data_IF_082406749652
#
_entry.id   IF_082406749652
#
_cell.length_a   1.000
_cell.length_b   1.000
_cell.length_c   1.000
_cell.angle_alpha   90.00
_cell.angle_beta   90.00
_cell.angle_gamma   90.00
#
_symmetry.space_group_name_H-M   'P 1'
#
loop_
_entity.id
_entity.type
_entity.pdbx_description
1 polymer ?
#
# COMPACT_ATOMS: atom_id res chain seq x y z
N UNK A 1 7.02 23.73 -0.13
CA UNK A 1 6.16 22.99 1.23
C UNK A 1 4.91 22.50 -0.16
N UNK A 2 4.00 21.26 0.12
CA UNK A 2 3.28 20.87 -0.97
C UNK A 2 2.14 21.42 -1.10
N UNK A 3 1.25 21.98 -1.66
CA UNK A 3 0.11 23.10 -2.14
C UNK A 3 -0.79 21.28 -1.96
N UNK A 4 -1.37 21.44 -1.13
CA UNK A 4 -2.57 20.08 -0.98
C UNK A 4 -3.82 19.96 -1.25
N UNK A 5 -4.18 19.57 -2.00
CA UNK A 5 -5.97 19.82 -2.35
C UNK A 5 -6.73 18.90 -2.33
N UNK A 6 -8.12 19.02 -2.39
CA UNK A 6 -9.30 17.93 -2.11
C UNK A 6 -10.65 17.64 -2.96
N UNK A 7 -10.93 17.33 -3.63
CA UNK A 7 -12.29 17.15 -4.56
C UNK A 7 -12.96 15.73 -3.99
N UNK A 8 -14.23 15.43 -3.89
CA UNK A 8 -15.13 15.18 -4.13
C UNK A 8 -15.95 14.65 -4.81
N UNK A 9 -16.13 13.52 -5.90
CA UNK A 9 -16.69 12.47 -6.60
C UNK A 9 -18.17 11.97 -5.97
N UNK A 10 -19.03 12.46 -6.09
CA UNK A 10 -20.41 11.61 -4.85
C UNK A 10 -21.12 11.13 -6.00
N UNK A 11 -22.11 9.84 -5.31
CA UNK A 11 -23.41 9.81 -5.56
C UNK A 11 -24.54 10.91 -4.29
N UNK A 12 -24.81 11.84 -4.33
CA UNK A 12 -25.24 12.98 -3.79
C UNK A 12 -26.43 12.39 -3.13
N UNK A 13 -27.71 11.90 -4.35
CA UNK A 13 -28.79 11.67 -4.75
C UNK A 13 -29.35 10.30 -3.71
N UNK A 14 -30.20 10.39 -3.49
CA UNK A 14 -31.11 9.43 -2.17
C UNK A 14 -32.04 8.94 -2.87
N UNK A 15 -32.23 8.01 -2.81
CA UNK A 15 -34.50 7.60 -3.03
C UNK A 15 -34.87 7.50 -1.45
N UNK A 16 -36.13 8.27 -1.70
CA UNK A 16 -36.54 8.49 -0.19
C UNK A 16 -36.15 7.30 0.97
N UNK A 17 -36.33 7.55 2.01
CA UNK A 17 -35.53 6.37 2.92
C UNK A 17 -33.98 5.75 2.54
N UNK A 18 -33.67 6.16 1.96
CA UNK A 18 -32.26 5.99 1.30
C UNK A 18 -31.12 6.55 2.55
N UNK A 19 -30.39 5.34 2.71
CA UNK A 19 -29.04 6.04 3.89
C UNK A 19 -27.66 5.75 3.78
N UNK A 20 -27.12 4.98 2.58
CA UNK A 20 -25.56 5.02 2.02
C UNK A 20 -25.21 6.00 0.96
N UNK A 21 -24.35 6.92 1.58
CA UNK A 21 -23.97 7.75 0.66
C UNK A 21 -22.34 7.69 0.31
N UNK A 22 -22.29 7.46 -0.46
CA UNK A 22 -20.79 6.69 -1.54
C UNK A 22 -20.19 7.89 -1.91
N UNK A 23 -18.71 8.37 -1.44
CA UNK A 23 -18.30 8.97 -2.33
C UNK A 23 -16.89 8.87 -2.29
N UNK A 24 -16.17 9.29 -3.96
CA UNK A 24 -14.70 9.09 -3.63
C UNK A 24 -13.65 10.96 -3.23
N UNK A 25 -13.12 10.68 -2.58
CA UNK A 25 -12.03 11.90 -2.35
C UNK A 25 -10.55 11.64 -2.54
N UNK A 26 -10.41 12.83 -4.21
CA UNK A 26 -9.23 12.90 -4.44
C UNK A 26 -8.78 13.63 -3.93
N UNK A 27 -7.33 13.16 -3.17
CA UNK A 27 -6.59 14.24 -2.83
C UNK A 27 -5.04 14.38 -3.50
N UNK A 28 -4.62 15.30 -3.93
CA UNK A 28 -3.80 15.74 -4.73
C UNK A 28 -3.07 16.86 -4.08
N UNK A 29 -1.61 16.25 -4.13
CA UNK A 29 -0.33 17.25 -3.72
C UNK A 29 0.43 17.65 -5.06
N UNK A 30 0.73 18.82 -4.82
CA UNK A 30 1.35 19.45 -6.01
C UNK A 30 2.32 20.41 -5.60
N UNK A 31 3.56 20.34 -6.12
CA UNK A 31 4.70 21.02 -5.82
C UNK A 31 6.11 21.18 -6.77
N UNK A 32 6.74 22.20 -6.58
CA UNK A 32 8.17 21.69 -7.59
C UNK A 32 8.69 20.62 -7.01
N UNK A 33 9.77 20.37 -8.08
CA UNK A 33 10.87 19.35 -7.70
C UNK A 33 11.79 19.43 -7.17
N UNK A 34 12.34 18.63 -6.23
CA UNK A 34 12.99 19.09 -4.94
C UNK A 34 14.45 19.86 -5.87
N UNK A 35 15.36 20.94 -5.42
CA UNK A 35 16.23 21.01 -6.47
C UNK A 35 17.36 21.04 -5.34
N UNK A 36 18.71 20.77 -6.14
CA UNK A 36 19.62 20.54 -5.40
C UNK A 36 19.79 21.50 -4.31
N UNK A 37 19.29 22.95 -3.74
CA UNK A 37 19.73 23.59 -3.15
C UNK A 37 18.41 23.94 -2.06
N UNK A 38 17.32 23.15 -1.96
CA UNK A 38 16.59 22.88 -0.99
C UNK A 38 17.09 22.44 0.01
N UNK A 39 16.66 22.93 1.29
CA UNK A 39 17.23 21.58 2.95
C UNK A 39 16.22 20.43 2.10
N UNK A 40 17.36 18.85 2.22
CA UNK A 40 16.17 17.88 2.59
C UNK A 40 15.49 17.91 3.82
N UNK A 41 14.17 17.52 3.15
CA UNK A 41 12.78 17.36 4.32
C UNK A 41 14.18 16.11 5.04
N UNK A 42 13.67 16.48 6.34
CA UNK A 42 14.45 15.34 7.76
C UNK A 42 14.04 14.21 6.93
N UNK A 43 14.99 13.22 6.60
CA UNK A 43 14.09 11.88 6.10
C UNK A 43 15.48 10.89 6.96
N UNK A 44 15.09 9.52 7.71
CA UNK A 44 15.71 8.73 7.46
C UNK A 44 15.11 6.90 6.89
N UNK A 45 16.46 6.72 6.55
CA UNK A 45 15.92 5.08 5.40
C UNK A 45 16.57 4.17 6.26
N UNK A 46 16.05 3.08 6.27
CA UNK A 46 16.40 1.82 6.61
C UNK A 46 16.51 0.38 5.30
N UNK A 47 17.11 -0.08 4.74
CA UNK A 47 17.16 -1.35 4.36
C UNK A 47 17.35 -2.57 5.49
N UNK A 48 16.49 -3.00 4.95
CA UNK A 48 16.18 -4.25 5.67
C UNK A 48 16.12 -6.03 4.84
N UNK A 49 17.21 -6.43 5.22
CA UNK A 49 17.89 -7.48 3.79
C UNK A 49 17.64 -8.72 4.63
N UNK A 50 16.90 -9.86 3.89
CA UNK A 50 16.69 -11.19 4.78
C UNK A 50 18.14 -11.70 4.19
N UNK A 51 18.99 -12.55 5.32
CA UNK A 51 20.22 -13.69 4.74
C UNK A 51 19.56 -14.93 5.41
N UNK A 52 18.91 -15.07 5.62
CA UNK A 52 18.06 -16.10 6.12
C UNK A 52 19.05 -17.13 5.34
N UNK A 53 19.01 -18.90 5.60
CA UNK A 53 19.48 -19.96 5.13
C UNK A 53 18.69 -20.02 3.76
N UNK A 54 17.64 -20.08 3.21
CA UNK A 54 16.95 -20.36 2.26
C UNK A 54 17.74 -19.16 1.01
N UNK A 55 18.42 -18.18 1.17
CA UNK A 55 18.53 -17.35 0.40
C UNK A 55 20.41 -18.03 -0.43
N UNK A 56 20.22 -19.19 0.09
CA UNK A 56 21.30 -19.64 -0.57
C UNK A 56 21.03 -20.83 -1.64
N UNK A 57 19.97 -20.57 -1.90
CA UNK A 57 18.98 -21.74 -3.02
C UNK A 57 17.84 -21.06 -3.70
N UNK A 58 18.25 -20.63 -4.74
CA UNK A 58 20.14 -20.34 -5.59
C UNK A 58 20.47 -19.18 -4.91
N UNK A 59 21.82 -19.50 -4.78
CA UNK A 59 22.56 -18.51 -4.49
C UNK A 59 22.49 -17.25 -5.31
N UNK A 60 21.57 -17.17 -6.59
CA UNK A 60 21.19 -16.00 -7.03
C UNK A 60 20.17 -14.76 -6.08
N UNK A 61 19.72 -15.77 -5.47
CA UNK A 61 19.15 -15.12 -4.63
C UNK A 61 19.85 -13.84 -3.42
N UNK A 62 20.30 -14.44 -2.73
CA UNK A 62 21.70 -13.57 -2.23
C UNK A 62 22.30 -12.70 -2.66
N UNK A 63 22.94 -12.99 -3.94
CA UNK A 63 23.82 -12.22 -4.92
C UNK A 63 23.03 -10.92 -5.29
N UNK A 64 22.10 -11.13 -5.62
CA UNK A 64 20.69 -10.22 -6.17
C UNK A 64 20.08 -9.10 -5.13
N UNK A 65 20.12 -9.64 -3.95
CA UNK A 65 19.81 -9.28 -2.36
C UNK A 65 20.88 -7.97 -2.72
N UNK A 66 21.86 -8.35 -2.66
CA UNK A 66 23.28 -7.42 -2.24
C UNK A 66 23.16 -6.63 -3.01
N UNK A 67 23.17 -6.88 -4.46
CA UNK A 67 23.09 -5.86 -5.78
C UNK A 67 21.70 -4.54 -5.47
N UNK A 68 20.54 -5.33 -4.75
CA UNK A 68 19.81 -4.50 -4.80
C UNK A 68 20.02 -3.50 -3.35
N UNK A 69 20.55 -4.06 -2.30
CA UNK A 69 20.53 -3.21 -1.13
C UNK A 69 21.69 -1.86 -1.71
N UNK A 70 22.49 -2.10 -2.58
CA UNK A 70 23.78 -1.71 -3.19
C UNK A 70 22.79 -0.38 -3.84
N UNK A 71 21.71 -0.86 -5.12
CA UNK A 71 21.67 -0.08 -5.75
C UNK A 71 20.49 1.06 -5.37
N UNK A 72 20.08 0.86 -3.86
CA UNK A 72 18.96 1.77 -3.08
C UNK A 72 19.87 2.42 -2.32
N UNK A 73 20.92 2.21 -1.62
CA UNK A 73 21.87 3.06 -1.06
C UNK A 73 22.17 4.18 -1.72
N UNK A 74 22.78 4.12 -3.61
CA UNK A 74 23.19 4.73 -4.21
C UNK A 74 22.18 5.34 -4.32
N UNK A 75 21.08 5.47 -4.40
CA UNK A 75 19.92 6.43 -4.80
C UNK A 75 19.56 7.07 -3.57
N UNK A 76 20.17 7.37 -1.84
CA UNK A 76 19.91 7.92 -0.30
C UNK A 76 20.54 9.17 -1.29
N UNK A 77 19.69 10.41 -0.70
CA UNK A 77 20.01 11.44 -1.30
C UNK A 77 21.05 12.04 -0.40
N UNK A 78 22.19 13.00 -0.41
CA UNK A 78 22.47 13.45 0.39
C UNK A 78 22.07 14.29 1.87
N UNK A 79 22.93 14.07 2.87
CA UNK A 79 22.64 14.64 4.01
C UNK A 79 21.17 13.96 4.85
N UNK A 80 20.43 12.73 4.23
CA UNK A 80 19.66 11.99 4.19
C UNK A 80 20.27 10.74 5.76
N UNK A 81 19.49 10.21 6.07
CA UNK A 81 20.11 9.32 7.66
C UNK A 81 19.48 8.30 6.81
N UNK A 82 20.54 6.83 7.35
CA UNK A 82 20.58 5.93 6.46
C UNK A 82 21.09 5.04 7.24
N UNK A 83 20.30 3.61 7.22
CA UNK A 83 21.11 2.12 8.33
C UNK A 83 20.47 1.38 6.98
N UNK A 84 21.41 -0.14 7.34
CA UNK A 84 20.95 -1.34 6.79
C UNK A 84 20.85 -2.41 7.74
N UNK A 85 19.93 -3.52 7.88
CA UNK A 85 19.62 -4.57 8.78
C UNK A 85 20.05 -5.89 8.20
N UNK A 86 20.82 -6.39 8.75
CA UNK A 86 21.00 -8.11 8.40
C UNK A 86 19.76 -8.61 8.99
N UNK A 87 18.61 -9.19 8.45
CA UNK A 87 17.58 -10.19 9.15
C UNK A 87 17.96 -11.41 8.88
N UNK A 88 18.14 -12.20 9.95
CA UNK A 88 18.17 -14.00 10.76
C UNK A 88 17.03 -14.29 11.07
N UNK A 89 17.09 -14.73 11.75
CA UNK A 89 16.36 -15.60 13.31
C UNK A 89 16.96 -14.58 14.02
N UNK A 90 17.56 -13.74 14.04
CA UNK A 90 17.99 -12.01 14.53
C UNK A 90 17.78 -11.43 13.77
N UNK A 91 17.57 -10.21 14.56
CA UNK A 91 18.06 -8.57 13.83
C UNK A 91 19.60 -7.81 13.55
N UNK A 92 20.27 -7.84 12.86
CA UNK A 92 21.73 -7.35 13.12
C UNK A 92 21.72 -5.84 12.50
N UNK A 93 22.44 -5.30 12.90
CA UNK A 93 22.87 -3.90 12.37
C UNK A 93 23.98 -3.80 11.30
N UNK A 94 23.82 -3.65 10.41
CA UNK A 94 24.86 -4.46 9.35
C UNK A 94 25.76 -2.85 9.20
N UNK A 95 25.41 -1.86 9.14
CA UNK A 95 25.91 -0.36 8.48
C UNK A 95 25.09 1.11 9.37
N UNK A 96 25.35 1.42 10.08
CA UNK A 96 26.53 1.80 10.78
C UNK A 96 25.87 0.60 12.03
N UNK A 97 27.13 0.16 12.77
CA UNK A 97 27.05 -0.56 13.77
C UNK A 97 27.06 -0.01 15.21
N UNK A 98 26.62 1.23 15.46
CA UNK A 98 26.51 2.07 16.28
C UNK A 98 25.00 2.22 16.66
N UNK A 99 24.52 2.76 17.39
CA UNK A 99 23.53 2.87 18.05
C UNK A 99 22.20 4.16 16.88
N UNK A 100 22.75 5.10 16.50
CA UNK A 100 22.27 6.08 15.36
C UNK A 100 22.39 5.41 13.89
N UNK A 101 21.55 6.15 12.89
CA UNK A 101 22.04 5.83 11.82
C UNK A 101 22.84 7.17 11.23
N UNK A 102 23.38 7.31 9.81
CA UNK A 102 24.28 7.81 9.28
C UNK A 102 23.93 8.89 8.73
N UNK A 103 24.25 9.66 8.14
CA UNK A 103 24.20 10.76 7.15
C UNK A 103 24.52 10.49 5.98
N UNK A 104 23.79 10.42 5.09
CA UNK A 104 24.06 9.99 3.70
C UNK A 104 25.65 11.01 2.92
N UNK A 105 26.51 10.43 2.63
CA UNK A 105 27.87 10.99 1.83
C UNK A 105 28.31 10.08 1.33
N UNK A 106 29.33 10.15 -0.12
CA UNK A 106 29.87 9.44 -0.54
C UNK A 106 30.93 8.50 0.11
N UNK A 107 31.17 9.12 1.06
CA UNK A 107 31.98 8.28 1.95
C UNK A 107 30.96 6.80 2.99
N UNK A 108 29.94 7.52 3.25
CA UNK A 108 28.85 6.92 4.23
C UNK A 108 28.76 5.75 3.34
N UNK A 109 28.02 5.52 2.39
CA UNK A 109 27.54 4.84 1.03
C UNK A 109 28.38 3.98 0.55
N UNK A 110 29.84 4.15 0.04
CA UNK A 110 31.20 3.46 0.10
C UNK A 110 30.99 2.42 1.70
N UNK A 111 31.25 2.99 2.20
CA UNK A 111 31.32 2.32 3.74
C UNK A 111 30.06 1.13 3.85
N UNK A 112 28.98 1.66 3.66
CA UNK A 112 27.38 0.78 3.77
C UNK A 112 27.80 -0.21 2.17
N UNK A 113 27.78 -0.04 0.99
CA UNK A 113 28.39 -0.94 -0.23
C UNK A 113 29.20 -1.97 0.49
N UNK A 114 30.69 -1.80 0.97
CA UNK A 114 31.45 -1.91 1.65
C UNK A 114 31.03 -3.60 2.40
N UNK A 115 29.80 -3.13 3.81
CA UNK A 115 29.34 -3.85 4.68
C UNK A 115 27.95 -4.75 3.64
N UNK A 116 27.62 -4.62 2.58
CA UNK A 116 26.83 -5.34 2.36
C UNK A 116 27.38 -6.55 1.71
N UNK A 117 28.74 -6.50 1.38
CA UNK A 117 29.50 -7.20 0.57
C UNK A 117 29.89 -8.24 1.63
N UNK A 118 30.02 -8.18 2.83
CA UNK A 118 30.03 -8.97 4.34
C UNK A 118 29.01 -9.87 3.97
N UNK A 119 27.76 -9.83 3.82
CA UNK A 119 26.97 -10.67 4.48
C UNK A 119 27.24 -11.92 3.73
N UNK A 120 26.73 -12.70 4.52
CA UNK A 120 26.53 -14.27 4.02
C UNK A 120 25.41 -14.62 4.72
N UNK A 121 24.34 -16.30 3.92
CA UNK A 121 23.45 -16.18 4.37
C UNK A 121 23.40 -17.47 5.91
N UNK A 122 22.41 -17.38 6.76
CA UNK A 122 23.00 -18.37 7.98
C UNK A 122 21.32 -18.13 8.54
N UNK A 123 21.09 -19.24 9.46
CA UNK A 123 19.67 -19.44 10.17
C UNK A 123 18.91 -19.50 9.90
N UNK A 124 17.34 -19.09 10.58
CA UNK A 124 15.85 -18.73 10.28
C UNK A 124 15.50 -17.69 9.87
N UNK A 125 14.64 -16.81 9.79
CA UNK A 125 13.54 -15.96 9.64
C UNK A 125 12.40 -15.10 9.94
N UNK A 126 12.82 -14.54 10.80
CA UNK A 126 12.30 -13.84 12.53
C UNK A 126 11.57 -12.08 11.79
N UNK A 127 10.59 -11.67 11.14
CA UNK A 127 10.79 -10.75 10.36
C UNK A 127 9.88 -9.70 11.85
N UNK A 128 9.20 -9.84 12.29
CA UNK A 128 8.89 -9.40 13.33
C UNK A 128 9.97 -8.74 14.28
N UNK A 129 11.46 -9.15 14.12
CA UNK A 129 12.29 -8.82 15.56
C UNK A 129 13.36 -7.81 14.57
N UNK A 130 13.21 -8.10 12.66
CA UNK A 130 13.48 -6.81 12.20
C UNK A 130 12.89 -5.75 12.30
N UNK A 131 11.42 -5.91 12.26
CA UNK A 131 10.94 -4.64 12.39
C UNK A 131 10.89 -4.10 13.20
N UNK A 132 10.97 -4.80 14.66
CA UNK A 132 11.72 -4.17 16.08
C UNK A 132 12.87 -3.15 15.91
N UNK A 133 13.71 -3.49 15.27
CA UNK A 133 14.86 -3.32 15.53
C UNK A 133 14.76 -2.23 14.36
N UNK A 134 14.04 -1.69 13.06
CA UNK A 134 13.80 -0.71 12.84
C UNK A 134 12.87 0.36 13.49
N UNK A 135 12.43 -0.17 14.40
CA UNK A 135 11.12 0.65 15.29
C UNK A 135 11.94 1.38 15.90
N UNK A 136 13.40 0.73 16.58
CA UNK A 136 14.09 1.42 17.57
C UNK A 136 14.86 1.98 17.26
N UNK A 137 15.85 2.03 15.96
CA UNK A 137 16.29 2.87 15.43
C UNK A 137 15.68 4.09 14.96
N UNK A 138 14.32 4.13 14.44
CA UNK A 138 14.06 5.23 13.85
C UNK A 138 13.28 6.29 15.06
N UNK A 139 13.37 5.51 16.39
CA UNK A 139 12.93 6.46 17.63
C UNK A 139 13.56 7.85 17.69
N UNK A 140 14.83 8.15 17.47
CA UNK A 140 15.74 8.91 17.46
C UNK A 140 15.27 10.14 16.26
N UNK A 141 14.28 9.66 15.24
CA UNK A 141 13.85 10.41 13.99
C UNK A 141 12.95 10.91 13.71
N UNK A 142 12.42 11.14 14.99
CA UNK A 142 10.65 11.61 15.13
C UNK A 142 10.76 13.10 14.22
N UNK A 143 9.21 13.04 13.72
CA UNK A 143 9.07 14.23 12.66
C UNK A 143 9.55 14.30 11.58
N UNK A 144 10.18 13.40 11.35
CA UNK A 144 11.09 13.13 9.61
C UNK A 144 10.19 12.22 9.13
N UNK A 145 10.22 12.00 7.70
CA UNK A 145 10.07 11.18 6.97
C UNK A 145 11.01 9.68 6.97
N UNK A 146 10.00 8.71 7.52
CA UNK A 146 11.06 7.02 7.99
C UNK A 146 10.07 5.96 7.52
N UNK A 147 11.03 5.37 6.46
CA UNK A 147 10.92 4.90 5.44
C UNK A 147 12.06 3.10 5.46
N UNK A 148 11.43 2.29 5.47
CA UNK A 148 12.10 1.09 4.86
C UNK A 148 11.47 0.42 4.14
N UNK A 149 12.72 0.05 3.21
CA UNK A 149 12.73 -1.56 2.44
C UNK A 149 12.92 -2.56 3.42
N UNK A 150 12.07 -3.69 2.74
CA UNK A 150 12.47 -4.66 3.21
C UNK A 150 12.11 -6.04 2.34
N UNK A 151 13.31 -6.95 1.85
CA UNK A 151 13.58 -8.05 1.25
C UNK A 151 13.31 -9.18 2.10
N UNK A 152 12.87 -10.23 1.81
CA UNK A 152 12.63 -11.57 2.36
C UNK A 152 12.80 -12.46 0.72
N UNK A 153 13.38 -13.82 1.04
CA UNK A 153 12.38 -14.88 0.27
C UNK A 153 11.82 -16.11 1.07
N UNK A 154 11.53 -16.14 2.64
CA UNK A 154 11.02 -16.74 3.74
C UNK A 154 9.99 -16.45 4.31
N UNK A 155 9.14 -17.38 4.67
CA UNK A 155 8.09 -17.36 5.55
C UNK A 155 8.50 -16.93 7.21
N UNK A 156 7.83 -16.07 8.05
CA UNK A 156 8.20 -15.93 9.55
C UNK A 156 7.68 -16.77 10.41
N UNK A 157 9.06 -18.09 10.52
CA UNK A 157 8.97 -19.49 10.87
C UNK A 157 8.99 -19.17 12.55
N UNK A 158 9.93 -18.35 12.47
CA UNK A 158 10.69 -18.22 13.97
C UNK A 158 10.15 -17.96 14.98
N UNK A 159 9.05 -17.12 15.02
CA UNK A 159 7.70 -16.41 15.47
C UNK A 159 6.37 -16.67 15.63
N UNK A 160 5.60 -16.53 16.73
CA UNK A 160 4.31 -16.66 17.20
C UNK A 160 3.35 -15.77 16.15
N UNK A 161 2.66 -16.12 15.67
CA UNK A 161 1.76 -15.06 15.19
C UNK A 161 1.33 -13.53 15.64
N UNK A 162 0.67 -14.01 17.23
CA UNK A 162 0.17 -13.43 18.50
C UNK A 162 1.81 -12.54 18.72
N UNK A 163 3.04 -12.64 18.51
CA UNK A 163 4.22 -11.83 18.41
C UNK A 163 4.37 -10.69 17.49
N UNK A 164 4.29 -11.59 16.39
CA UNK A 164 3.87 -10.38 15.24
C UNK A 164 3.04 -9.38 15.06
N UNK A 165 1.53 -10.03 15.30
CA UNK A 165 0.71 -9.13 15.71
C UNK A 165 1.17 -7.88 16.89
N UNK A 166 1.48 -8.29 17.36
CA UNK A 166 1.68 -7.04 18.57
C UNK A 166 3.08 -6.27 18.34
N UNK A 167 4.08 -7.07 17.42
CA UNK A 167 5.03 -5.89 16.93
C UNK A 167 4.19 -5.30 15.86
N UNK A 168 3.48 -5.80 14.73
CA UNK A 168 3.27 -4.73 13.99
C UNK A 168 2.47 -3.65 14.34
N UNK A 169 1.20 -3.84 15.48
CA UNK A 169 0.72 -3.02 16.24
C UNK A 169 1.47 -1.79 16.80
N UNK A 170 2.72 -1.94 17.43
CA UNK A 170 4.18 -1.44 17.59
C UNK A 170 4.21 -0.50 17.13
N UNK A 171 4.58 -0.78 15.50
CA UNK A 171 5.66 -0.35 14.41
C UNK A 171 4.06 1.00 13.83
N UNK A 172 2.78 0.68 14.23
CA UNK A 172 2.01 1.64 13.46
C UNK A 172 2.28 3.09 13.38
N UNK A 173 2.33 3.72 12.52
CA UNK A 173 2.82 5.26 12.57
C UNK A 173 3.95 5.53 12.98
N UNK A 174 4.65 4.61 12.90
CA UNK A 174 6.33 5.03 13.92
C UNK A 174 7.32 4.95 12.12
N UNK A 175 7.01 4.50 11.26
CA UNK A 175 7.77 4.23 9.95
C UNK A 175 6.63 3.84 9.03
N UNK A 176 7.08 4.46 7.27
CA UNK A 176 5.91 2.96 6.54
C UNK A 176 7.37 2.48 5.92
N UNK A 177 6.60 1.35 5.76
CA UNK A 177 7.87 -0.47 5.36
C UNK A 177 7.07 -1.01 3.70
N UNK A 178 7.94 -0.95 2.68
CA UNK A 178 8.16 -1.27 1.15
C UNK A 178 8.40 -2.83 1.72
N UNK A 179 7.73 -4.37 1.10
CA UNK A 179 8.08 -5.24 1.36
C UNK A 179 8.21 -5.37 -0.12
N UNK A 180 9.06 -6.82 -0.75
CA UNK A 180 9.43 -7.32 -1.60
C UNK A 180 9.73 -8.69 -0.82
N UNK A 181 9.02 -9.76 -1.56
CA UNK A 181 9.81 -10.74 -1.86
C UNK A 181 10.25 -11.52 -2.84
N UNK A 182 11.77 -12.07 -2.66
CA UNK A 182 11.83 -12.51 -4.11
C UNK A 182 11.84 -14.41 -3.95
N UNK A 183 11.44 -14.54 -5.32
CA UNK A 183 11.05 -15.62 -5.40
C UNK A 183 9.34 -16.27 -5.05
N UNK A 184 9.70 -17.24 -4.95
CA UNK A 184 8.21 -18.16 -4.25
C UNK A 184 8.28 -19.15 -3.01
N UNK A 185 9.09 -18.53 -2.05
CA UNK A 185 8.87 -19.25 -0.91
C UNK A 185 8.51 -18.57 0.59
N UNK A 186 8.18 -17.40 -0.05
CA UNK A 186 7.79 -16.15 1.22
C UNK A 186 5.64 -16.26 1.30
N UNK A 187 5.57 -15.82 1.74
CA UNK A 187 3.75 -15.44 2.16
C UNK A 187 3.39 -13.99 2.03
N UNK A 188 2.75 -14.03 0.85
CA UNK A 188 1.75 -12.79 0.30
C UNK A 188 1.08 -12.33 1.78
N UNK A 189 0.40 -13.30 2.11
CA UNK A 189 -0.51 -12.66 3.58
C UNK A 189 0.34 -12.09 4.70
N UNK A 190 1.59 -12.08 5.03
CA UNK A 190 2.74 -11.77 5.91
C UNK A 190 3.35 -10.47 5.54
N UNK A 191 3.57 -9.90 3.97
CA UNK A 191 4.42 -9.08 3.73
C UNK A 191 3.09 -7.99 3.66
N UNK A 192 1.58 -8.46 2.69
CA UNK A 192 1.04 -7.58 2.97
C UNK A 192 0.69 -7.33 4.38
N UNK A 193 0.32 -7.93 5.54
CA UNK A 193 0.02 -7.66 6.52
C UNK A 193 0.86 -6.22 7.20
N UNK A 194 2.89 -6.63 6.90
CA UNK A 194 3.42 -5.74 7.09
C UNK A 194 2.75 -4.08 6.38
N UNK A 195 3.08 -4.35 4.77
CA UNK A 195 2.80 -3.59 4.20
C UNK A 195 1.31 -2.17 4.49
N UNK A 196 0.49 -3.49 4.77
CA UNK A 196 -1.04 -2.81 5.03
C UNK A 196 -0.79 -2.17 6.67
N UNK A 197 -0.18 -2.59 7.47
CA UNK A 197 0.04 -1.75 8.69
C UNK A 197 0.87 -0.91 8.78
N UNK A 198 1.91 -0.69 7.68
CA UNK A 198 2.74 0.33 8.16
C UNK A 198 2.67 1.26 6.52
N UNK A 199 1.85 0.80 5.97
CA UNK A 199 1.36 1.96 5.07
C UNK A 199 2.01 1.95 3.50
N UNK A 200 2.89 0.49 3.40
CA UNK A 200 3.84 0.90 2.16
C UNK A 200 3.12 -0.17 1.39
N UNK A 201 3.72 -0.76 0.30
CA UNK A 201 3.80 -1.79 -0.82
C UNK A 201 4.04 -3.29 -0.61
N UNK A 202 3.91 -3.77 -1.44
CA UNK A 202 3.86 -5.80 -1.18
C UNK A 202 3.91 -6.00 -2.90
N UNK A 203 4.98 -6.26 -2.99
CA UNK A 203 4.73 -6.93 -4.20
C UNK A 203 6.56 -8.17 -4.52
N UNK A 204 6.18 -8.80 -5.69
CA UNK A 204 7.04 -9.91 -5.97
C UNK A 204 8.45 -9.31 -7.24
N UNK A 205 9.27 -10.05 -6.56
CA UNK A 205 10.18 -10.14 -7.87
C UNK A 205 10.78 -11.62 -8.22
N UNK A 206 10.13 -11.92 -8.89
CA UNK A 206 10.20 -13.21 -9.52
C UNK A 206 11.61 -13.52 -10.01
N UNK A 207 11.91 -12.56 -10.57
CA UNK A 207 13.18 -12.59 -10.89
C UNK A 207 15.03 -12.14 -10.31
N UNK A 208 15.41 -12.62 -9.41
CA UNK A 208 16.35 -12.12 -9.37
C UNK A 208 16.86 -10.87 -9.49
N UNK A 209 17.67 -11.04 -11.19
CA UNK A 209 17.90 -10.11 -11.88
C UNK A 209 17.43 -8.24 -11.67
N UNK A 210 16.50 -8.79 -11.46
CA UNK A 210 15.15 -6.80 -11.38
C UNK A 210 15.17 -6.66 -10.40
N UNK A 211 15.76 -7.46 -8.93
CA UNK A 211 15.75 -6.46 -7.73
C UNK A 211 16.82 -5.04 -7.58
N UNK A 212 17.83 -5.09 -8.36
CA UNK A 212 18.62 -3.73 -7.92
C UNK A 212 18.01 -2.43 -8.66
N UNK A 213 16.88 -2.99 -10.09
CA UNK A 213 16.17 -1.82 -10.33
C UNK A 213 15.20 -1.51 -9.91
N UNK A 214 14.22 -2.65 -9.01
CA UNK A 214 12.87 -2.26 -8.20
C UNK A 214 13.58 -1.54 -7.06
N UNK A 215 14.29 -2.31 -6.19
CA UNK A 215 14.93 -1.22 -4.90
C UNK A 215 15.62 0.13 -5.37
N UNK A 216 16.50 0.49 -6.50
CA UNK A 216 16.46 1.58 -6.89
C UNK A 216 15.35 2.78 -7.23
N UNK A 217 14.01 2.00 -7.53
CA UNK A 217 12.85 2.99 -8.02
C UNK A 217 12.23 3.20 -6.85
N UNK A 218 12.08 1.75 -5.59
CA UNK A 218 11.53 2.19 -4.18
C UNK A 218 12.33 3.35 -3.95
N UNK A 219 13.31 3.25 -3.55
CA UNK A 219 14.73 4.28 -3.09
C UNK A 219 14.17 5.48 -3.74
N UNK A 220 13.93 5.94 -4.60
CA UNK A 220 13.82 7.42 -5.58
C UNK A 220 12.52 7.53 -5.38
N UNK A 221 11.84 6.50 -4.87
CA UNK A 221 10.27 7.36 -4.75
C UNK A 221 10.48 7.44 -2.73
N UNK A 222 10.85 6.92 -2.64
CA UNK A 222 11.11 7.59 -0.98
C UNK A 222 11.48 8.50 -0.96
N UNK A 223 12.55 8.83 -1.21
CA UNK A 223 13.51 10.27 -1.75
C UNK A 223 12.69 11.62 -2.33
N UNK A 224 11.62 11.34 -3.16
CA UNK A 224 10.67 12.71 -3.59
C UNK A 224 9.59 12.54 -2.49
N UNK A 225 9.27 12.18 -1.54
CA UNK A 225 8.90 12.62 -0.39
C UNK A 225 8.94 14.08 0.26
N UNK A 226 7.75 14.74 0.75
CA UNK A 226 8.08 16.25 1.19
C UNK A 226 7.33 16.39 2.20
N UNK A 227 6.36 15.39 2.91
CA UNK A 227 5.45 15.97 3.88
C UNK A 227 5.61 14.69 4.82
N UNK A 228 5.73 14.45 6.03
CA UNK A 228 6.11 13.42 6.52
C UNK A 228 4.57 12.84 7.29
N UNK A 229 3.71 14.00 7.99
CA UNK A 229 2.56 13.33 7.90
C UNK A 229 1.21 13.92 7.42
N UNK A 230 0.58 13.44 6.38
CA UNK A 230 -0.33 13.52 6.25
C UNK A 230 -1.63 12.84 6.49
N UNK A 231 -2.36 13.47 7.33
CA UNK A 231 -3.83 12.83 7.55
C UNK A 231 -5.12 13.15 7.00
N UNK A 232 -6.24 12.32 6.94
CA UNK A 232 -7.42 12.55 6.85
C UNK A 232 -8.24 12.38 7.91
N UNK A 233 -8.90 13.75 8.05
CA UNK A 233 -9.57 14.06 9.17
C UNK A 233 -11.55 13.95 8.82
N UNK A 234 -11.87 12.85 8.67
CA UNK A 234 -13.07 13.08 8.70
C UNK A 234 -14.10 13.81 9.90
N UNK A 235 -14.94 14.61 9.90
CA UNK A 235 -16.10 15.38 10.90
C UNK A 235 -17.62 14.53 10.24
N UNK A 236 -18.33 13.92 10.90
CA UNK A 236 -19.65 13.44 10.78
C UNK A 236 -20.75 14.11 11.44
N UNK A 237 -21.80 14.38 10.88
CA UNK A 237 -23.16 15.15 11.18
C UNK A 237 -23.85 13.60 12.66
N UNK A 238 -24.27 14.74 13.45
CA UNK A 238 -25.29 14.15 14.55
C UNK A 238 -26.14 12.58 13.84
N UNK A 239 -25.46 11.61 13.93
CA UNK A 239 -26.70 10.31 13.68
C UNK A 239 -25.74 9.57 12.36
N UNK A 240 -24.79 10.30 12.03
CA UNK A 240 -24.43 9.54 10.54
C UNK A 240 -23.33 8.86 10.88
N UNK A 241 -22.54 7.79 10.55
CA UNK A 241 -22.09 6.78 10.70
C UNK A 241 -21.08 6.08 9.77
N UNK A 242 -19.67 6.15 10.20
CA UNK A 242 -19.08 5.71 8.77
C UNK A 242 -19.28 4.27 8.80
N UNK A 243 -19.22 4.09 7.16
CA UNK A 243 -19.54 2.74 6.73
C UNK A 243 -17.89 1.64 6.43
N UNK A 244 -17.94 2.70 5.77
CA UNK A 244 -16.16 1.81 5.67
C UNK A 244 -15.49 3.67 5.18
N UNK A 245 -14.15 3.29 5.01
CA UNK A 245 -12.91 4.38 4.60
C UNK A 245 -11.63 3.84 3.74
N UNK A 246 -11.57 4.00 2.57
CA UNK A 246 -10.60 2.98 2.01
C UNK A 246 -9.74 3.83 1.17
N UNK A 247 -8.26 3.30 1.08
CA UNK A 247 -7.83 4.06 -0.09
C UNK A 247 -8.12 3.58 -1.34
N UNK A 248 -8.35 3.76 -2.52
CA UNK A 248 -8.49 3.00 -3.57
C UNK A 248 -7.64 3.07 -5.34
N UNK A 249 -7.01 4.24 -4.48
CA UNK A 249 -5.50 4.99 -5.85
C UNK A 249 -4.66 5.23 -5.22
N UNK A 250 -3.37 4.73 -5.13
CA UNK A 250 -3.07 3.91 -6.39
C UNK A 250 -3.01 1.96 -6.25
N UNK A 251 -3.32 2.00 -4.75
CA UNK A 251 -4.03 1.00 -4.15
C UNK A 251 -4.93 0.56 -3.68
N UNK A 252 -5.98 -0.56 -3.68
CA UNK A 252 -7.17 -0.82 -2.52
C UNK A 252 -6.12 -1.17 -1.59
N UNK A 253 -6.70 -0.39 -0.51
CA UNK A 253 -6.16 -1.15 1.29
C UNK A 253 -7.30 -0.69 2.39
N UNK A 254 -8.01 -1.16 3.03
CA UNK A 254 -8.93 -0.87 4.02
C UNK A 254 -8.38 -0.24 5.16
N UNK A 255 -8.58 1.21 5.29
CA UNK A 255 -8.30 1.88 6.43
C UNK A 255 -9.40 1.91 7.36
N UNK A 256 -10.97 1.83 7.29
CA UNK A 256 -12.07 1.55 8.14
C UNK A 256 -11.74 1.27 9.43
N UNK A 257 -11.07 0.32 10.09
CA UNK A 257 -10.63 0.28 11.66
C UNK A 257 -9.45 0.88 11.96
N UNK A 258 -8.34 1.85 10.97
CA UNK A 258 -7.60 2.36 11.44
C UNK A 258 -7.41 4.02 11.97
N UNK A 259 -8.99 4.00 11.62
CA UNK A 259 -9.20 5.57 12.29
C UNK A 259 -8.99 5.64 13.81
N UNK A 260 -8.26 6.95 14.42
CA UNK A 260 -8.00 7.21 15.91
C UNK A 260 -9.83 8.47 16.03
N UNK A 261 -10.24 7.95 16.87
CA UNK A 261 -11.43 9.29 17.43
C UNK A 261 -10.73 10.25 18.27
N UNK A 262 -10.81 11.52 17.66
CA UNK A 262 -10.43 12.53 18.31
C UNK A 262 -11.68 13.60 19.61
N UNK A 263 -10.77 13.64 20.55
CA UNK A 263 -11.40 14.63 21.76
C UNK A 263 -12.93 15.38 21.03
N UNK A 264 -12.61 15.97 19.93
CA UNK A 264 -13.84 16.61 19.38
C UNK A 264 -14.65 15.92 18.44
N UNK A 265 -14.94 14.36 18.86
CA UNK A 265 -15.56 13.50 18.14
C UNK A 265 -15.33 13.48 16.61
N UNK A 266 -13.85 14.14 15.61
CA UNK A 266 -13.65 13.72 14.63
C UNK A 266 -12.74 12.05 14.43
N UNK A 267 -12.45 11.59 13.11
CA UNK A 267 -11.89 10.46 13.64
C UNK A 267 -10.92 10.93 12.50
N UNK A 268 -9.83 10.49 12.47
CA UNK A 268 -8.30 10.33 11.99
C UNK A 268 -7.98 9.43 11.36
N UNK A 269 -7.68 9.38 10.13
CA UNK A 269 -6.54 8.36 8.88
C UNK A 269 -5.57 8.80 8.67
N UNK A 270 -4.09 8.51 9.26
CA UNK A 270 -3.20 8.34 8.74
C UNK A 270 -2.79 7.64 7.10
N UNK A 271 -2.07 8.67 6.49
CA UNK A 271 -2.04 8.25 4.79
C UNK A 271 -0.69 8.12 4.69
N UNK A 272 0.39 8.45 5.77
CA UNK A 272 1.76 8.81 5.59
C UNK A 272 2.27 9.50 4.53
N UNK A 273 3.48 9.56 4.72
CA UNK A 273 4.32 10.55 3.72
C UNK A 273 4.06 10.80 2.56
N UNK A 274 4.35 11.85 1.76
CA UNK A 274 3.41 11.80 0.64
C UNK A 274 4.48 13.17 -0.24
N UNK A 275 4.54 12.59 -1.40
CA UNK A 275 5.08 13.23 -2.32
C UNK A 275 4.54 13.96 -3.54
N UNK A 276 4.99 14.23 -4.48
CA UNK A 276 4.13 14.83 -5.72
C UNK A 276 3.20 13.85 -6.33
N UNK A 277 1.86 13.58 -6.13
CA UNK A 277 1.42 12.27 -5.91
C UNK A 277 -0.47 12.46 -5.85
N UNK A 278 -1.16 11.98 -6.68
CA UNK A 278 -2.49 11.56 -6.25
C UNK A 278 -3.04 10.43 -5.28
N UNK A 279 -3.97 10.67 -4.72
CA UNK A 279 -3.90 9.58 -3.85
C UNK A 279 -6.04 9.38 -3.75
N UNK A 280 -6.68 7.91 -4.59
CA UNK A 280 -8.19 8.05 -4.44
C UNK A 280 -8.29 7.63 -2.78
N UNK A 281 -9.14 8.26 -2.19
CA UNK A 281 -10.27 7.09 -1.11
C UNK A 281 -11.62 7.20 -1.27
N UNK A 282 -12.01 6.24 -1.05
CA UNK A 282 -13.60 5.64 -1.54
C UNK A 282 -13.99 5.78 -0.03
N UNK A 283 -15.24 6.25 0.47
CA UNK A 283 -15.87 6.53 1.79
C UNK A 283 -17.28 5.98 1.47
N UNK A 284 -18.12 5.19 2.05
CA UNK A 284 -19.01 5.44 3.13
C UNK A 284 -20.03 5.77 3.95
N UNK A 285 -21.01 6.84 4.12
CA UNK A 285 -21.68 7.22 5.13
C UNK A 285 -22.78 6.57 5.48
N UNK A 286 -23.23 6.11 6.38
CA UNK A 286 -24.33 5.97 6.68
C UNK A 286 -25.02 7.11 7.32
N UNK A 287 -26.00 7.59 6.51
CA UNK A 287 -27.16 9.08 7.41
C UNK A 287 -28.44 8.65 8.09
N UNK A 288 -28.93 8.85 8.60
CA UNK A 288 -30.56 8.90 8.91
C UNK A 288 -31.23 9.22 7.98
N UNK A 289 -32.43 8.56 7.22
CA UNK A 289 -33.44 8.81 6.02
C UNK A 289 -34.14 10.31 6.75
N UNK A 290 -34.31 10.64 5.45
CA UNK A 290 -35.23 11.98 5.35
C UNK A 290 -36.29 11.55 3.83
N UNK A 291 -36.78 13.23 4.28
CA UNK A 291 -38.28 13.04 3.09
C UNK A 291 -37.24 13.41 1.82
N UNK A 292 -37.99 13.42 0.26
CA UNK A 292 -37.77 13.80 -0.60
C UNK A 292 -37.79 15.10 -0.56
N UNK A 293 -36.55 16.03 -1.41
CA UNK A 293 -36.74 17.35 -1.39
C UNK A 293 -35.79 17.70 -0.37
N UNK A 294 -35.33 17.12 1.03
CA UNK A 294 -34.53 17.26 2.00
C UNK A 294 -32.78 17.37 2.07
N UNK A 295 -32.20 18.18 2.48
CA UNK A 295 -30.66 17.76 1.87
C UNK A 295 -30.19 18.35 3.31
N UNK A 296 -29.10 17.40 3.39
CA UNK A 296 -27.81 17.29 4.78
C UNK A 296 -26.50 16.94 3.99
N UNK A 297 -25.57 17.86 5.44
CA UNK A 297 -24.15 17.99 5.12
C UNK A 297 -23.85 16.10 5.49
N UNK A 298 -23.83 15.05 4.93
CA UNK A 298 -23.62 13.92 5.45
C UNK A 298 -21.76 13.60 5.85
N UNK A 299 -20.72 14.28 5.58
CA UNK A 299 -19.43 14.20 5.97
C UNK A 299 -18.72 15.63 5.72
N UNK A 300 -17.67 16.12 6.54
CA UNK A 300 -16.95 17.01 5.98
C UNK A 300 -14.94 16.27 5.73
N UNK A 301 -14.65 16.12 5.00
CA UNK A 301 -13.25 15.78 4.79
C UNK A 301 -11.98 16.43 4.63
N UNK A 302 -11.27 16.42 5.61
CA UNK A 302 -10.40 17.53 5.54
C UNK A 302 -8.87 16.82 5.73
N UNK A 303 -7.82 17.76 5.06
CA UNK A 303 -6.24 17.11 4.76
C UNK A 303 -5.97 18.02 5.59
N UNK A 304 -4.93 17.20 7.09
CA UNK A 304 -4.52 17.68 7.82
C UNK A 304 -2.82 17.14 7.82
N UNK A 305 -2.05 18.51 7.43
CA UNK A 305 -0.31 18.43 7.45
C UNK A 305 -0.38 19.10 9.32
N UNK A 306 0.66 18.34 9.99
CA UNK A 306 0.93 18.25 11.04
C UNK A 306 -0.03 18.51 11.81
N UNK A 307 -0.55 20.29 12.56
CA UNK A 307 -1.55 20.61 13.03
C UNK A 307 -2.72 21.65 12.45
N UNK A 308 -2.35 21.71 10.78
CA UNK A 308 -3.22 22.80 10.07
C UNK A 308 -4.20 21.91 9.02
N UNK A 309 -4.95 22.08 8.82
CA UNK A 309 -6.22 22.17 7.44
C UNK A 309 -5.82 22.99 6.58
N UNK A 310 -5.25 22.27 5.64
CA UNK A 310 -4.79 22.37 4.69
C UNK A 310 -5.32 22.45 3.61
N UNK A 311 -6.76 21.31 3.39
CA UNK A 311 -8.12 21.22 2.36
C UNK A 311 -8.99 20.56 3.02
N UNK A 312 -10.34 21.35 2.66
CA UNK A 312 -11.27 20.66 2.94
C UNK A 312 -12.33 20.43 1.77
N UNK A 313 -12.77 19.27 1.73
CA UNK A 313 -14.44 18.34 1.06
C UNK A 313 -15.70 18.29 1.74
N UNK A 314 -16.35 18.58 1.10
CA UNK A 314 -18.13 18.20 1.43
C UNK A 314 -18.39 16.99 0.71
N UNK A 315 -19.54 16.39 1.77
CA UNK A 315 -19.83 14.87 0.70
C UNK A 315 -21.70 15.49 1.57
N UNK A 316 -22.27 15.48 0.49
CA UNK A 316 -23.74 15.81 0.35
C UNK A 316 -24.22 14.91 0.43
N UNK A 317 -25.70 14.73 0.74
CA UNK A 317 -27.09 13.79 1.06
C UNK A 317 -28.16 14.96 0.33
N UNK A 318 -28.94 14.17 -0.56
CA UNK A 318 -30.25 15.10 -1.06
C UNK A 318 -31.06 13.79 -1.12
N UNK A 319 -32.52 13.84 -0.84
CA UNK A 319 -33.42 12.74 -0.98
C UNK A 319 -34.41 13.19 -1.59
N UNK A 320 -34.52 12.37 -3.29
CA UNK A 320 -35.36 12.97 -3.60
C UNK A 320 -36.21 11.42 -4.54
N UNK A 321 -37.27 11.76 -5.00
CA UNK A 321 -38.55 10.41 -5.38
C UNK A 321 -38.13 10.47 -6.85
N UNK A 322 -37.30 11.27 -7.50
CA UNK A 322 -37.29 11.19 -8.71
C UNK A 322 -35.77 9.26 -9.03
N UNK A 323 -36.55 9.05 -9.22
CA UNK A 323 -35.68 7.36 -9.57
C UNK A 323 -34.57 7.65 -10.86
N UNK A 324 -34.46 8.49 -11.96
CA UNK A 324 -33.40 8.79 -12.89
C UNK A 324 -32.46 9.30 -11.87
N UNK A 325 -32.28 9.96 -10.45
CA UNK A 325 -31.48 10.98 -10.39
C UNK A 325 -30.35 9.81 -9.23
N UNK A 326 -31.70 9.51 -8.08
CA UNK A 326 -31.69 8.67 -6.99
C UNK A 326 -30.42 7.28 -7.49
N UNK A 327 -31.12 6.84 -8.98
CA UNK A 327 -30.17 5.63 -9.16
C UNK A 327 -28.70 6.07 -10.21
N UNK A 328 -28.46 7.43 -10.54
CA UNK A 328 -27.77 7.39 -11.26
C UNK A 328 -25.99 7.43 -10.22
N UNK A 329 -25.08 6.67 -10.70
CA UNK A 329 -23.86 6.22 -10.13
C UNK A 329 -22.88 7.44 -11.16
N UNK A 330 -22.10 8.10 -9.96
CA UNK A 330 -20.81 9.06 -9.97
C UNK A 330 -19.69 8.17 -10.96
N UNK A 331 -19.45 7.97 -12.04
CA UNK A 331 -18.28 7.59 -12.92
C UNK A 331 -17.25 6.97 -11.89
N UNK A 332 -16.72 7.77 -11.14
CA UNK A 332 -15.33 8.06 -10.39
C UNK A 332 -16.14 6.58 -9.07
N UNK A 333 -17.18 6.72 -8.63
CA UNK A 333 -17.66 5.47 -7.84
C UNK A 333 -17.96 4.12 -8.46
N UNK A 334 -18.47 4.35 -9.30
CA UNK A 334 -18.52 3.02 -10.24
C UNK A 334 -17.42 2.69 -10.39
N UNK A 335 -16.04 3.24 -10.79
CA UNK A 335 -14.91 2.60 -11.24
C UNK A 335 -13.96 2.23 -10.35
N UNK A 336 -14.16 2.42 -9.02
CA UNK A 336 -13.02 2.05 -7.76
C UNK A 336 -14.07 1.06 -7.33
N UNK A 337 -16.01 1.22 -7.35
CA UNK A 337 -16.30 -0.09 -7.07
C UNK A 337 -16.12 -1.20 -7.54
N UNK A 338 -15.90 -1.24 -8.77
CA UNK A 338 -15.67 -2.91 -9.74
C UNK A 338 -13.89 -3.12 -9.79
N UNK A 339 -13.30 -1.99 -9.61
CA UNK A 339 -11.78 -2.49 -9.18
C UNK A 339 -11.91 -3.10 -7.55
N UNK A 340 -12.72 -2.49 -6.78
CA UNK A 340 -12.86 -3.23 -5.40
C UNK A 340 -13.14 -4.88 -5.86
N UNK A 341 -14.19 -5.31 -6.37
CA UNK A 341 -14.81 -6.49 -6.72
C UNK A 341 -14.47 -7.06 -7.85
N UNK A 342 -13.24 -6.55 -8.62
CA UNK A 342 -11.80 -7.33 -9.12
C UNK A 342 -11.24 -7.61 -8.61
N UNK A 343 -10.36 -7.10 -7.46
CA UNK A 343 -9.58 -7.70 -6.19
C UNK A 343 -10.03 -8.72 -5.33
N UNK A 344 -11.71 -8.80 -5.06
CA UNK A 344 -11.98 -9.31 -4.53
C UNK A 344 -12.34 -10.65 -5.01
N UNK A 345 -12.90 -11.05 -6.30
CA UNK A 345 -13.25 -11.75 -7.00
C UNK A 345 -11.67 -12.70 -7.20
N UNK A 346 -10.38 -12.00 -7.79
CA UNK A 346 -9.45 -12.95 -8.00
C UNK A 346 -8.69 -12.95 -6.15
N UNK A 347 -9.08 -12.69 -5.65
CA UNK A 347 -8.70 -13.71 -4.35
C UNK A 347 -9.60 -14.67 -3.62
N UNK A 348 -10.97 -14.02 -3.99
CA UNK A 348 -11.17 -15.56 -3.33
C UNK A 348 -11.39 -16.91 -4.60
N UNK A 349 -11.52 -16.35 -6.03
CA UNK A 349 -10.67 -17.60 -7.35
C UNK A 349 -9.55 -17.95 -6.38
N UNK A 350 -8.43 -17.48 -6.35
CA UNK A 350 -6.95 -18.05 -5.72
C UNK A 350 -7.29 -19.04 -4.79
N UNK A 351 -8.14 -18.33 -3.57
CA UNK A 351 -8.27 -19.12 -2.30
C UNK A 351 -9.25 -20.29 -2.36
N UNK A 352 -10.36 -20.40 -3.33
CA UNK A 352 -10.78 -21.28 -4.12
C UNK A 352 -9.84 -22.57 -4.96
N UNK A 353 -8.99 -21.84 -5.68
CA UNK A 353 -8.34 -23.03 -6.31
C UNK A 353 -7.13 -23.89 -5.45
N UNK A 354 -6.45 -22.81 -4.09
CA UNK A 354 -5.56 -23.63 -3.01
C UNK A 354 -6.61 -24.62 -2.19
N UNK A 355 -7.82 -24.43 -2.04
CA UNK A 355 -8.61 -25.41 -0.89
C UNK A 355 -8.99 -26.74 -2.10
N UNK A 356 -8.90 -26.38 -3.30
CA UNK A 356 -9.01 -27.51 -4.72
C UNK A 356 -10.71 -27.48 -4.79
N UNK A 357 -11.30 -26.57 -4.65
CA UNK A 357 -12.55 -25.98 -5.05
C UNK A 357 -12.62 -25.46 -6.83
N UNK A 358 -12.05 -26.34 -7.57
CA UNK A 358 -12.43 -25.91 -8.71
C UNK A 358 -13.57 -25.54 -9.60
N UNK A 359 -14.55 -25.26 -8.97
CA UNK A 359 -15.59 -25.02 -9.53
C UNK A 359 -15.51 -23.64 -9.38
N UNK A 360 -15.59 -23.28 -7.89
CA UNK A 360 -15.67 -22.00 -7.77
C UNK A 360 -14.61 -21.21 -7.95
N UNK A 361 -13.11 -21.94 -7.75
CA UNK A 361 -12.12 -20.83 -8.80
C UNK A 361 -12.53 -21.07 -9.52
N UNK A 362 -13.11 -21.62 -10.88
CA UNK A 362 -13.48 -21.53 -12.02
C UNK A 362 -14.51 -20.14 -12.30
N UNK A 363 -15.80 -19.94 -11.38
CA UNK A 363 -16.64 -19.09 -11.08
C UNK A 363 -15.84 -17.45 -11.11
N UNK A 364 -14.61 -17.85 -9.65
CA UNK A 364 -14.40 -16.55 -9.40
C UNK A 364 -13.86 -15.65 -10.47
N UNK A 365 -12.90 -16.95 -10.97
CA UNK A 365 -11.74 -15.90 -12.26
C UNK A 365 -12.34 -15.72 -13.66
N UNK A 366 -13.28 -16.41 -14.01
CA UNK A 366 -14.32 -15.82 -14.97
C UNK A 366 -14.65 -15.02 -15.07
N UNK A 367 -15.37 -14.34 -13.24
CA UNK A 367 -15.67 -12.87 -13.42
C UNK A 367 -14.65 -11.91 -12.91
N UNK A 368 -13.48 -12.47 -12.68
CA UNK A 368 -12.18 -11.62 -12.52
C UNK A 368 -11.71 -11.05 -14.05
N UNK A 369 -11.75 -11.88 -15.46
CA UNK A 369 -11.65 -11.73 -16.66
C UNK A 369 -12.67 -10.81 -17.55
N UNK A 370 -13.77 -11.33 -16.73
CA UNK A 370 -14.60 -9.81 -17.21
C UNK A 370 -14.59 -8.73 -17.15
N UNK A 371 -14.12 -8.73 -15.75
CA UNK A 371 -14.48 -7.57 -15.10
C UNK A 371 -13.10 -6.52 -15.52
N UNK A 372 -11.84 -7.46 -15.62
CA UNK A 372 -10.56 -6.86 -16.27
C UNK A 372 -10.75 -6.63 -17.59
N UNK A 373 -11.40 -7.21 -18.48
CA UNK A 373 -11.93 -6.90 -19.78
C UNK A 373 -12.75 -5.47 -19.96
N UNK A 374 -13.77 -5.52 -18.83
CA UNK A 374 -14.54 -4.38 -18.94
C UNK A 374 -14.45 -2.73 -18.65
N UNK A 375 -13.01 -3.27 -17.86
CA UNK A 375 -12.50 -1.96 -17.12
C UNK A 375 -11.02 -1.40 -18.03
N UNK A 376 -10.70 -2.29 -19.56
CA UNK A 376 -9.68 -2.05 -20.21
C UNK A 376 -7.91 -1.99 -19.17
N UNK A 377 -8.54 -3.09 -18.18
CA UNK A 377 -7.13 -3.49 -17.34
C UNK A 377 -6.20 -4.75 -17.96
N UNK A 378 -6.03 -4.22 -18.60
CA UNK A 378 -4.75 -4.93 -20.17
C UNK A 378 -3.61 -5.86 -18.58
N UNK A 379 -2.97 -5.04 -17.70
CA UNK A 379 -2.09 -5.85 -16.76
C UNK A 379 -2.64 -7.27 -16.47
N UNK A 380 -4.10 -6.99 -15.87
CA UNK A 380 -4.64 -7.52 -14.49
C UNK A 380 -5.40 -9.12 -15.58
N UNK A 381 -5.09 -8.74 -16.89
CA UNK A 381 -5.75 -10.10 -18.05
C UNK A 381 -4.76 -10.65 -18.30
N UNK A 382 -3.38 -10.15 -18.38
CA UNK A 382 -1.93 -10.94 -18.59
C UNK A 382 -1.73 -11.68 -17.27
N UNK A 383 -1.70 -10.96 -15.88
CA UNK A 383 -1.30 -11.85 -15.43
C UNK A 383 -2.34 -12.92 -14.68
N UNK A 384 -3.90 -12.84 -15.05
CA UNK A 384 -5.02 -13.94 -15.01
C UNK A 384 -4.43 -14.66 -16.48
N UNK A 385 -3.77 -14.55 -17.31
CA UNK A 385 -3.15 -15.44 -18.41
C UNK A 385 -2.26 -16.21 -17.32
N UNK A 386 -1.74 -15.80 -16.62
CA UNK A 386 -0.78 -16.96 -15.87
C UNK A 386 -1.50 -18.45 -15.05
N UNK A 387 -2.22 -17.87 -14.64
CA UNK A 387 -3.39 -18.87 -13.62
C UNK A 387 -4.68 -19.79 -14.49
N UNK A 388 -5.53 -19.04 -15.38
CA UNK A 388 -6.03 -19.48 -16.30
C UNK A 388 -5.46 -19.21 -17.87
N UNK A 389 -6.42 -20.37 -18.16
CA UNK A 389 -6.39 -19.89 -20.05
C UNK A 389 -7.56 -19.56 -20.57
N UNK A 390 -7.82 -18.04 -20.92
CA UNK A 390 -8.78 -17.10 -21.60
C UNK A 390 -9.16 -17.45 -22.96
N UNK A 391 -10.52 -17.90 -22.93
CA UNK A 391 -11.16 -18.13 -24.15
C UNK A 391 -11.47 -16.47 -24.56
N UNK A 392 -12.07 -16.41 -23.94
CA UNK A 392 -13.39 -15.04 -24.18
C UNK A 392 -12.85 -14.39 -22.90
N UNK A 393 -12.25 -12.89 -22.56
CA UNK A 393 -12.36 -12.29 -21.46
C UNK A 393 -13.48 -11.66 -21.79
N UNK A 394 -14.47 -11.01 -22.44
CA UNK A 394 -15.49 -10.30 -22.38
C UNK A 394 -16.84 -11.13 -21.92
N UNK A 395 -16.61 -12.22 -22.22
CA UNK A 395 -17.59 -13.23 -21.82
C UNK A 395 -17.67 -13.92 -20.43
N UNK A 396 -16.02 -13.60 -20.12
CA UNK A 396 -15.47 -14.70 -18.73
C UNK A 396 -15.48 -15.39 -19.23
N UNK A 397 -15.16 -16.14 -20.48
CA UNK A 397 -14.93 -17.54 -20.59
C UNK A 397 -13.19 -18.32 -20.04
N UNK A 398 -13.31 -18.73 -19.38
CA UNK A 398 -12.48 -19.19 -18.79
C UNK A 398 -12.07 -20.67 -18.87
N UNK A 399 -10.78 -21.52 -18.57
CA UNK A 399 -10.43 -22.58 -18.15
C UNK A 399 -9.17 -22.75 -17.21
N UNK A 400 -9.13 -23.75 -15.71
CA UNK A 400 -8.41 -23.29 -14.72
C UNK A 400 -6.92 -24.04 -15.52
N UNK A 401 -6.11 -23.58 -15.63
CA UNK A 401 -4.53 -24.38 -15.65
C UNK A 401 -4.38 -25.32 -14.78
N UNK A 402 -3.91 -26.72 -15.35
CA UNK A 402 -3.33 -27.73 -14.14
C UNK A 402 -2.20 -27.39 -13.92
N UNK A 403 -1.18 -26.96 -14.48
CA UNK A 403 -0.41 -26.67 -13.98
C UNK A 403 -0.14 -24.95 -14.21
N UNK A 404 -0.18 -24.32 -12.79
CA UNK A 404 0.44 -22.65 -12.95
C UNK A 404 1.72 -22.68 -12.28
N UNK A 405 2.41 -21.88 -12.61
CA UNK A 405 3.53 -21.21 -11.89
C UNK A 405 3.75 -20.64 -10.44
N UNK A 406 3.52 -20.83 -9.37
CA UNK A 406 3.60 -20.25 -8.22
C UNK A 406 4.02 -18.56 -8.04
N UNK A 407 5.11 -18.21 -9.20
CA UNK A 407 5.03 -16.87 -9.19
C UNK A 407 4.13 -16.26 -9.66
N UNK A 408 3.60 -16.87 -11.06
CA UNK A 408 2.15 -16.49 -11.44
C UNK A 408 0.90 -16.02 -10.44
N UNK A 409 0.61 -16.89 -9.71
CA UNK A 409 -0.20 -17.15 -8.55
C UNK A 409 0.23 -15.80 -7.51
N UNK A 410 1.41 -15.56 -7.01
CA UNK A 410 1.59 -14.76 -5.99
C UNK A 410 1.79 -13.69 -6.56
N UNK A 411 2.42 -13.17 -8.05
CA UNK A 411 1.99 -12.33 -9.00
C UNK A 411 0.52 -11.32 -8.97
N UNK A 412 -0.49 -12.37 -9.23
CA UNK A 412 -2.14 -11.95 -9.56
C UNK A 412 -1.91 -12.10 -8.06
N UNK A 413 -1.67 -12.54 -7.27
CA UNK A 413 -2.43 -11.87 -6.06
C UNK A 413 -1.92 -10.27 -5.14
N UNK A 414 -0.87 -10.49 -5.21
CA UNK A 414 -0.15 -9.13 -5.17
C UNK A 414 -0.26 -7.96 -5.66
N UNK A 415 -0.49 -7.88 -7.41
CA UNK A 415 -0.88 -6.69 -7.97
C UNK A 415 -2.56 -6.62 -8.36
N UNK A 416 -3.01 -7.45 -7.71
CA UNK A 416 -4.82 -7.48 -8.16
C UNK A 416 -5.57 -6.26 -7.14
N UNK A 417 -4.80 -5.78 -6.16
CA UNK A 417 -5.35 -4.15 -5.40
C UNK A 417 -4.84 -3.40 -6.11
N UNK A 418 -3.80 -3.04 -7.28
CA UNK A 418 -3.14 -2.06 -7.99
C UNK A 418 -4.18 -1.50 -8.88
N UNK A 419 -4.58 -0.42 -8.71
CA UNK A 419 -5.56 0.64 -9.37
C UNK A 419 -5.15 1.47 -10.88
N UNK A 420 -6.27 1.85 -11.76
CA UNK A 420 -6.05 2.78 -12.13
C UNK A 420 -6.57 3.92 -12.43
N UNK A 421 -6.00 5.33 -12.43
CA UNK A 421 -7.01 6.34 -12.26
C UNK A 421 -7.79 6.23 -13.15
N UNK A 422 -8.95 6.46 -13.30
CA UNK A 422 -9.95 7.63 -13.90
C UNK A 422 -9.61 8.63 -14.34
N UNK A 423 -8.67 8.70 -15.65
CA UNK A 423 -8.23 10.66 -15.91
C UNK A 423 -9.42 11.09 -16.04
N UNK A 424 -9.96 12.18 -15.47
CA UNK A 424 -10.91 13.11 -15.68
C UNK A 424 -10.38 13.78 -17.22
N UNK A 425 -11.61 14.03 -17.92
CA UNK A 425 -11.65 14.50 -18.90
C UNK A 425 -12.22 16.05 -18.76
N UNK A 426 -10.65 16.74 -19.13
CA UNK A 426 -10.38 18.33 -18.40
C UNK A 426 -11.37 18.99 -18.65
#
# INVERSE_FOLDING_TARGET
>A
MLELTAETFQNEHLPVGGTDVNAVISLTARGEPPTAADEPVGAAEIVIVDVSGSMLHPRSKLVAAKAAAEAAIDQVREGVWFGLVAGTGHAHRLYPTGARLVRASEETRAEARAAVQTLDAMGGTSIGRWLIEAYNWFAAYEGMIRHAILLTDGRNESETDDYFSAVLDRCVGAFQCDCRGIGVDWSVAELRRIASALLGTVDIVAEPHDLPADFAAMMRHSMARREADVRVRLRLPRGAVLGFFKQVSPTIEDLSTRGSVCPDGTIEFATGAWGQETRDYHLCIAVPPHASGEEMLAGRVSVVVGDEVVATSLVRAVWTDDVGMSTRIHPQVAHYSRHEELANVIAAGLAAREAGDEHEATLQLSRAAQLAAGLGHVDTLRLLEGVVVVDDAATGTVRLKLAVDPADEMALDTRSTKTVRLRSEG
#
